data_IF_851824507371
#
_entry.id   IF_851824507371
#
_cell.length_a   1.000
_cell.length_b   1.000
_cell.length_c   1.000
_cell.angle_alpha   90.00
_cell.angle_beta   90.00
_cell.angle_gamma   90.00
#
_symmetry.space_group_name_H-M   'P 1'
#
loop_
_entity.id
_entity.type
_entity.pdbx_description
1 polymer ?
#
# COMPACT_ATOMS: atom_id res chain seq x y z
N UNK A 1 17.68 -21.41 7.28
CA UNK A 1 17.58 -19.39 6.72
C UNK A 1 16.28 -19.40 6.10
N UNK A 2 15.86 -18.71 6.42
CA UNK A 2 14.12 -17.88 6.41
C UNK A 2 14.17 -17.33 4.81
N UNK A 3 13.53 -17.91 4.15
CA UNK A 3 13.14 -17.35 2.68
C UNK A 3 11.85 -16.77 2.28
N UNK A 4 11.73 -15.42 3.13
CA UNK A 4 10.09 -14.90 2.31
C UNK A 4 9.78 -14.38 1.10
N UNK A 5 10.69 -14.80 0.11
CA UNK A 5 10.33 -15.09 -1.34
C UNK A 5 9.53 -16.47 -1.41
N UNK A 6 9.20 -17.23 -0.89
CA UNK A 6 8.54 -18.34 -0.78
C UNK A 6 7.33 -18.19 -0.68
N UNK A 7 6.68 -17.03 0.21
CA UNK A 7 5.36 -16.54 0.49
C UNK A 7 4.51 -16.30 -0.77
N UNK A 8 3.53 -17.21 -0.89
CA UNK A 8 2.07 -17.16 -1.78
C UNK A 8 1.32 -16.19 -2.11
N UNK A 9 1.14 -16.35 -0.46
CA UNK A 9 -0.81 -15.79 -0.29
C UNK A 9 -0.04 -14.61 0.85
N UNK A 10 -0.93 -13.91 1.29
CA UNK A 10 -0.28 -12.58 2.32
C UNK A 10 -2.09 -12.49 3.17
N UNK A 11 -2.36 -12.56 4.43
CA UNK A 11 -3.27 -12.44 4.75
C UNK A 11 -2.81 -11.45 6.00
N UNK A 12 -4.41 -10.64 6.13
CA UNK A 12 -4.47 -9.82 7.23
C UNK A 12 -5.58 -9.51 8.17
N UNK A 13 -5.79 -9.96 9.40
CA UNK A 13 -6.51 -9.93 10.71
C UNK A 13 -6.47 -8.78 10.21
N UNK A 14 -7.73 -8.02 10.11
CA UNK A 14 -8.51 -6.85 10.26
C UNK A 14 -8.99 -6.52 11.53
N UNK A 15 -8.98 -5.50 12.23
CA UNK A 15 -9.45 -5.46 13.83
C UNK A 15 -8.33 -4.98 14.67
N UNK A 16 -8.32 -5.95 15.83
CA UNK A 16 -7.14 -5.83 16.53
C UNK A 16 -6.74 -7.19 17.19
N UNK A 17 -5.64 -7.76 17.29
CA UNK A 17 -5.70 -9.18 18.12
C UNK A 17 -4.59 -9.37 18.91
N UNK A 18 -4.52 -10.03 19.85
CA UNK A 18 -3.86 -9.72 21.37
C UNK A 18 -2.25 -10.20 21.05
N UNK A 19 -1.39 -9.09 20.75
CA UNK A 19 0.14 -9.58 20.53
C UNK A 19 0.79 -10.87 21.68
N UNK A 20 0.07 -10.74 22.90
CA UNK A 20 0.97 -11.92 23.82
C UNK A 20 1.12 -13.31 23.12
N UNK A 21 -0.19 -13.22 22.60
CA UNK A 21 -0.21 -14.43 22.11
C UNK A 21 1.01 -15.31 21.33
N UNK A 22 1.09 -16.31 21.17
CA UNK A 22 2.95 -17.19 20.84
C UNK A 22 2.09 -18.06 19.40
N UNK A 23 2.98 -18.50 18.84
CA UNK A 23 2.53 -19.49 17.49
C UNK A 23 0.96 -19.95 17.76
N UNK A 24 0.84 -21.15 19.02
CA UNK A 24 -0.57 -22.00 19.02
C UNK A 24 -1.73 -20.64 19.22
N UNK A 25 -1.57 -19.95 20.04
CA UNK A 25 -2.63 -18.96 20.53
C UNK A 25 -3.33 -18.35 18.64
N UNK A 26 -1.79 -17.42 17.70
CA UNK A 26 -2.36 -17.27 16.61
C UNK A 26 -2.81 -18.21 15.54
N UNK A 27 -2.61 -19.39 15.38
CA UNK A 27 -2.76 -20.61 14.82
C UNK A 27 -4.35 -20.60 15.02
N UNK A 28 -4.69 -20.89 16.46
CA UNK A 28 -6.28 -20.65 17.27
C UNK A 28 -6.66 -19.71 16.29
N UNK A 29 -6.12 -18.73 16.61
CA UNK A 29 -6.97 -17.36 16.24
C UNK A 29 -7.15 -17.56 14.64
N UNK A 30 -6.84 -17.91 13.83
CA UNK A 30 -6.51 -18.14 12.26
C UNK A 30 -7.63 -19.05 12.25
N UNK A 31 -7.45 -20.56 12.66
CA UNK A 31 -8.46 -21.60 12.63
C UNK A 31 -9.92 -20.96 13.33
N UNK A 32 -9.73 -20.56 14.54
CA UNK A 32 -11.17 -20.50 15.09
C UNK A 32 -12.24 -19.45 15.21
N UNK A 33 -11.33 -18.06 14.99
CA UNK A 33 -11.90 -16.67 14.83
C UNK A 33 -11.98 -16.36 13.05
N UNK A 34 -11.47 -16.50 12.20
CA UNK A 34 -11.73 -16.47 11.05
C UNK A 34 -11.83 -17.50 10.31
N UNK A 35 -12.44 -18.68 10.60
CA UNK A 35 -12.44 -20.20 10.10
C UNK A 35 -11.38 -20.00 8.88
N UNK A 36 -10.26 -19.40 9.24
CA UNK A 36 -8.98 -19.40 7.79
C UNK A 36 -8.36 -20.81 7.58
N UNK A 37 -7.63 -21.02 6.54
CA UNK A 37 -6.87 -22.30 6.21
C UNK A 37 -5.89 -21.77 6.23
N UNK A 38 -4.79 -22.74 7.31
CA UNK A 38 -3.31 -22.37 7.24
C UNK A 38 -2.99 -23.12 6.02
N UNK A 39 -2.76 -22.56 5.21
CA UNK A 39 -2.16 -23.19 4.19
C UNK A 39 -0.46 -22.98 3.99
N UNK A 40 -0.04 -24.07 3.24
CA UNK A 40 1.24 -23.77 3.46
C UNK A 40 1.77 -22.36 2.52
N UNK A 41 3.24 -22.11 2.80
CA UNK A 41 3.52 -20.79 1.80
C UNK A 41 3.01 -19.34 2.57
N UNK A 42 1.28 -19.13 3.76
CA UNK A 42 0.96 -18.29 3.61
C UNK A 42 1.46 -17.28 5.26
N UNK A 43 1.59 -16.08 4.69
CA UNK A 43 2.09 -15.39 5.99
C UNK A 43 0.42 -14.50 6.13
N UNK A 44 0.09 -14.71 7.92
CA UNK A 44 -0.95 -14.06 8.28
C UNK A 44 -0.51 -13.09 9.58
N UNK A 45 -0.68 -11.65 9.08
CA UNK A 45 -0.25 -10.83 9.57
C UNK A 45 -1.40 -10.08 10.91
N UNK A 46 -0.97 -9.70 11.94
CA UNK A 46 -1.43 -9.58 13.26
C UNK A 46 -1.40 -8.26 13.78
N UNK A 47 -2.22 -7.09 14.47
CA UNK A 47 -2.11 -6.02 14.97
C UNK A 47 -2.51 -6.11 16.49
N UNK A 48 -1.77 -5.63 17.72
CA UNK A 48 -2.54 -5.09 18.91
C UNK A 48 -3.58 -3.75 18.35
N UNK A 49 -4.00 -3.15 19.63
CA UNK A 49 -4.58 -1.66 19.61
C UNK A 49 -3.27 -1.07 19.56
N UNK A 50 -2.13 -0.71 19.95
CA UNK A 50 -1.08 0.05 19.33
C UNK A 50 -0.46 -0.83 17.57
N UNK A 51 -0.76 0.44 17.21
CA UNK A 51 -0.56 0.48 15.59
C UNK A 51 0.97 0.38 15.09
N UNK A 52 2.18 0.09 15.97
CA UNK A 52 3.59 0.82 15.96
C UNK A 52 3.86 -0.77 15.90
N UNK A 53 3.31 -1.58 16.16
CA UNK A 53 4.24 -3.28 15.70
C UNK A 53 2.72 -3.93 15.37
N UNK A 54 3.78 -5.15 14.89
CA UNK A 54 2.88 -6.49 13.84
C UNK A 54 3.47 -7.53 14.31
N UNK A 55 2.69 -8.90 14.66
CA UNK A 55 2.97 -10.06 14.83
C UNK A 55 2.78 -10.78 13.02
N UNK A 56 3.77 -11.33 12.34
CA UNK A 56 3.51 -12.16 11.15
C UNK A 56 3.59 -13.35 11.55
N UNK A 57 2.94 -14.81 11.23
CA UNK A 57 2.25 -15.92 11.44
C UNK A 57 2.85 -16.74 10.16
N UNK A 58 4.20 -17.02 9.75
CA UNK A 58 4.17 -17.54 8.46
C UNK A 58 4.07 -19.27 8.65
N UNK A 59 3.24 -19.88 7.96
CA UNK A 59 3.33 -21.20 7.81
C UNK A 59 4.38 -21.99 6.36
N UNK A 60 5.45 -22.81 7.13
CA UNK A 60 6.02 -23.86 6.08
C UNK A 60 5.77 -24.67 6.11
N UNK A 61 6.52 -24.96 5.23
CA UNK A 61 5.91 -27.17 4.96
C UNK A 61 6.06 -27.71 6.60
N UNK A 62 7.15 -27.87 6.96
CA UNK A 62 7.14 -28.27 8.29
C UNK A 62 7.17 -27.94 9.55
N UNK A 63 6.38 -26.21 9.36
CA UNK A 63 5.78 -26.08 10.65
C UNK A 63 5.68 -24.11 10.49
N UNK A 64 5.45 -23.83 11.86
CA UNK A 64 5.44 -22.23 11.74
C UNK A 64 6.67 -21.27 11.84
N UNK A 65 7.13 -20.21 11.67
CA UNK A 65 7.60 -19.00 12.08
C UNK A 65 6.64 -17.85 12.49
N UNK A 66 7.58 -17.46 13.84
CA UNK A 66 6.49 -15.84 14.15
C UNK A 66 7.32 -15.24 14.40
N UNK A 67 6.79 -13.88 13.19
CA UNK A 67 8.22 -13.03 13.01
C UNK A 67 7.43 -11.61 13.78
N UNK A 68 8.08 -10.67 14.70
CA UNK A 68 7.78 -9.90 15.07
C UNK A 68 8.54 -8.29 14.97
N UNK A 69 7.66 -7.27 14.46
CA UNK A 69 8.27 -5.63 13.81
C UNK A 69 8.00 -4.62 14.51
N UNK A 70 8.59 -4.00 15.30
CA UNK A 70 7.93 -2.75 15.93
C UNK A 70 8.62 -1.43 15.33
N UNK A 71 7.87 -0.65 14.75
CA UNK A 71 8.41 0.72 14.25
C UNK A 71 9.30 1.11 15.20
N UNK A 72 10.40 1.66 15.36
CA UNK A 72 10.98 2.99 15.98
C UNK A 72 10.29 4.32 15.73
N UNK A 73 9.75 4.85 14.67
CA UNK A 73 9.11 5.53 14.22
C UNK A 73 7.63 5.48 13.45
N UNK A 74 6.03 6.43 13.83
CA UNK A 74 5.37 6.48 13.02
C UNK A 74 4.56 5.00 13.37
N UNK A 75 3.52 4.37 12.23
CA UNK A 75 2.35 3.58 12.54
C UNK A 75 1.75 2.89 11.50
N UNK A 76 1.59 1.63 11.73
CA UNK A 76 1.27 0.73 10.62
C UNK A 76 -0.43 1.18 10.60
N UNK A 77 -1.06 1.69 8.67
CA UNK A 77 -2.27 2.04 8.22
C UNK A 77 -2.82 0.79 8.22
N UNK A 78 -3.47 -0.10 9.82
CA UNK A 78 -3.95 -1.11 9.99
C UNK A 78 -5.54 -0.49 9.70
N UNK A 79 -6.52 -2.12 8.91
CA UNK A 79 -7.61 -1.67 8.85
C UNK A 79 -8.35 -2.15 9.81
N UNK A 80 -9.44 -1.00 10.83
CA UNK A 80 -10.09 -1.65 11.82
C UNK A 80 -11.47 -1.57 12.05
N UNK A 81 -11.62 -2.37 10.10
CA UNK A 81 -13.31 -2.66 10.10
C UNK A 81 -13.39 -3.99 10.62
N UNK A 82 -14.03 -4.38 10.69
CA UNK A 82 -14.79 -5.59 11.40
C UNK A 82 -13.77 -6.91 10.89
N UNK A 83 -13.82 -7.71 12.20
CA UNK A 83 -13.10 -8.92 12.68
C UNK A 83 -12.99 -9.55 11.21
N UNK A 84 -12.17 -9.72 10.48
CA UNK A 84 -11.77 -10.33 9.35
C UNK A 84 -10.71 -11.12 8.49
N UNK A 85 -10.30 -12.23 7.87
CA UNK A 85 -9.02 -12.28 7.39
C UNK A 85 -9.61 -11.69 5.82
N UNK A 86 -8.30 -11.07 5.34
CA UNK A 86 -8.57 -10.47 4.05
C UNK A 86 -6.91 -11.15 3.52
N UNK A 87 -7.57 -11.26 2.33
CA UNK A 87 -6.14 -11.77 1.42
C UNK A 87 -5.77 -10.49 0.67
N UNK A 88 -4.25 -10.56 1.09
CA UNK A 88 -3.92 -9.41 0.31
C UNK A 88 -3.07 -9.32 -1.29
N UNK A 89 -2.95 -8.61 -2.06
CA UNK A 89 -2.40 -9.44 -3.12
C UNK A 89 -0.81 -8.36 -3.00
N UNK A 90 0.37 -8.72 -3.13
CA UNK A 90 1.65 -8.23 -3.26
C UNK A 90 2.05 -6.72 -2.78
N UNK A 91 1.30 -6.20 -3.70
CA UNK A 91 1.18 -4.60 -3.69
C UNK A 91 0.58 -3.76 -2.08
N UNK A 92 -0.42 -4.65 -1.91
CA UNK A 92 -1.57 -4.22 -0.89
C UNK A 92 -0.23 -4.41 0.28
N UNK A 93 0.60 -5.57 0.44
CA UNK A 93 1.27 -5.87 1.46
C UNK A 93 2.58 -4.98 1.25
N UNK A 94 3.32 -4.29 0.37
CA UNK A 94 4.20 -3.36 0.15
C UNK A 94 3.90 -2.18 1.06
N UNK A 95 2.79 -1.64 0.52
CA UNK A 95 1.90 -0.52 0.88
C UNK A 95 1.77 -0.46 2.37
N UNK A 96 1.10 -1.35 3.47
CA UNK A 96 0.84 -1.68 4.37
C UNK A 96 2.93 -1.82 4.82
N UNK A 97 3.80 -2.39 4.54
CA UNK A 97 4.90 -2.30 5.31
C UNK A 97 5.85 -0.99 4.99
N UNK A 98 5.26 -0.14 3.91
CA UNK A 98 6.04 1.40 3.84
C UNK A 98 4.81 2.33 4.91
N UNK A 99 3.92 1.64 5.44
CA UNK A 99 3.27 2.75 6.37
C UNK A 99 1.87 3.31 5.21
N UNK A 100 1.48 2.59 4.50
CA UNK A 100 0.42 3.03 3.49
C UNK A 100 -0.59 2.54 4.10
N UNK A 101 -2.03 2.46 3.22
CA UNK A 101 -3.16 2.13 3.46
C UNK A 101 -2.58 0.81 2.77
N UNK A 102 -3.70 -0.37 2.65
CA UNK A 102 -3.94 -1.45 2.20
C UNK A 102 -5.00 -0.93 1.20
N UNK A 103 -5.69 -0.06 1.48
CA UNK A 103 -6.68 0.28 0.48
C UNK A 103 -6.56 2.09 0.01
N UNK A 104 -6.10 1.89 -1.67
CA UNK A 104 -5.28 3.13 -1.44
C UNK A 104 -6.93 3.87 -2.24
N UNK A 105 -6.85 4.81 -2.24
CA UNK A 105 -8.13 5.59 -2.84
C UNK A 105 -8.05 6.05 -4.19
N UNK A 106 -8.83 6.20 -5.52
CA UNK A 106 -8.15 5.90 -6.47
C UNK A 106 -7.51 7.25 -6.80
N UNK A 107 -7.58 7.73 -6.26
CA UNK A 107 -6.81 9.32 -6.48
C UNK A 107 -5.28 9.45 -6.15
N UNK A 108 -4.85 8.46 -5.10
CA UNK A 108 -3.56 8.21 -4.54
C UNK A 108 -2.70 7.39 -5.58
N UNK A 109 -3.30 5.96 -5.93
CA UNK A 109 -3.08 5.20 -6.75
C UNK A 109 -1.81 5.40 -7.72
N UNK A 110 -2.20 6.52 -8.90
CA UNK A 110 -1.18 6.88 -9.89
C UNK A 110 -0.16 8.05 -9.34
N UNK A 111 -0.70 8.19 -8.39
CA UNK A 111 0.67 9.48 -7.35
C UNK A 111 2.13 8.06 -7.19
N UNK A 112 1.28 7.02 -6.49
CA UNK A 112 2.42 6.33 -5.86
C UNK A 112 3.28 5.56 -6.94
N UNK A 113 2.14 5.13 -7.94
CA UNK A 113 2.96 4.22 -9.01
C UNK A 113 3.89 5.63 -10.02
N UNK A 114 3.98 6.52 -10.03
CA UNK A 114 4.38 7.81 -10.07
C UNK A 114 6.14 7.94 -9.80
N UNK A 115 5.62 8.10 -8.69
CA UNK A 115 7.07 7.72 -7.14
C UNK A 115 8.51 7.26 -7.65
N UNK A 116 8.43 5.97 -8.60
CA UNK A 116 9.07 5.16 -9.39
C UNK A 116 10.00 6.01 -10.56
N UNK A 117 9.35 6.83 -11.36
CA UNK A 117 9.44 7.44 -12.14
C UNK A 117 9.85 9.01 -11.95
N UNK A 118 9.81 9.30 -10.54
CA UNK A 118 10.23 10.97 -9.90
C UNK A 118 11.90 10.75 -9.29
N UNK A 119 11.62 9.82 -8.96
CA UNK A 119 13.38 9.15 -9.04
C UNK A 119 14.35 9.61 -9.46
N UNK A 120 13.98 9.42 -10.77
CA UNK A 120 14.83 9.60 -12.22
C UNK A 120 14.96 11.17 -12.58
N UNK A 121 14.09 11.93 -11.81
CA UNK A 121 14.03 13.64 -12.21
C UNK A 121 15.64 14.04 -11.55
N UNK A 122 16.56 14.46 -12.10
CA UNK A 122 18.09 15.15 -11.70
C UNK A 122 17.94 16.40 -11.34
N UNK A 123 16.72 16.87 -11.11
CA UNK A 123 15.75 18.36 -10.88
C UNK A 123 14.78 18.81 -10.25
N UNK A 124 14.82 19.77 -9.09
CA UNK A 124 13.79 19.54 -8.58
C UNK A 124 12.77 20.63 -9.35
N UNK A 125 13.13 21.19 -10.40
CA UNK A 125 12.35 21.83 -11.49
C UNK A 125 11.85 20.35 -12.49
N UNK A 126 12.08 19.69 -12.43
CA UNK A 126 11.61 18.33 -13.25
C UNK A 126 10.84 17.89 -12.79
N UNK A 127 10.90 17.51 -10.98
CA UNK A 127 9.66 16.90 -10.18
C UNK A 127 9.00 17.77 -9.93
N UNK A 128 8.95 18.66 -10.34
CA UNK A 128 7.47 20.03 -9.81
C UNK A 128 6.76 19.81 -11.33
N UNK A 129 7.47 20.16 -13.00
CA UNK A 129 6.77 19.86 -13.44
C UNK A 129 6.11 18.36 -14.10
N UNK A 130 6.79 17.81 -14.02
CA UNK A 130 6.39 16.03 -13.61
C UNK A 130 5.25 15.83 -12.77
N UNK A 131 4.97 16.32 -11.74
CA UNK A 131 3.74 16.45 -10.49
C UNK A 131 2.59 17.46 -11.14
N UNK A 132 2.98 18.55 -12.20
CA UNK A 132 1.76 19.26 -12.69
C UNK A 132 1.14 18.36 -13.68
N UNK A 133 2.27 18.17 -14.86
CA UNK A 133 1.58 17.30 -15.73
C UNK A 133 0.78 15.94 -15.25
N UNK A 134 1.19 15.35 -14.37
CA UNK A 134 0.74 13.93 -13.13
C UNK A 134 -1.04 14.38 -12.82
N UNK A 135 -0.92 16.09 -12.36
CA UNK A 135 -1.95 16.36 -11.97
C UNK A 135 -3.25 16.36 -12.52
N UNK A 136 -2.54 17.16 -14.19
CA UNK A 136 -3.89 17.33 -15.37
C UNK A 136 -4.37 15.99 -15.72
N UNK A 137 -3.31 15.04 -16.25
CA UNK A 137 -3.92 13.99 -16.56
C UNK A 137 -4.86 13.17 -15.49
N UNK A 138 -4.69 13.49 -14.39
CA UNK A 138 -5.62 12.51 -13.40
C UNK A 138 -7.13 13.39 -13.71
N UNK A 139 -6.74 15.03 -13.06
CA UNK A 139 -7.81 15.54 -13.43
C UNK A 139 -8.85 15.28 -14.38
N UNK A 140 -7.80 15.08 -15.85
CA UNK A 140 -8.97 14.80 -16.70
C UNK A 140 -9.38 13.43 -16.79
N UNK A 141 -8.91 12.70 -16.14
CA UNK A 141 -9.71 11.46 -16.11
C UNK A 141 -10.55 11.85 -15.18
N UNK A 142 -11.05 12.09 -13.88
CA UNK A 142 -12.05 12.31 -12.80
C UNK A 142 -13.15 13.03 -13.79
N UNK A 143 -12.72 13.81 -14.68
CA UNK A 143 -13.54 14.36 -15.21
C UNK A 143 -14.27 13.97 -16.62
N UNK A 144 -13.86 12.60 -17.13
CA UNK A 144 -14.12 11.66 -18.03
C UNK A 144 -13.94 11.83 -19.26
N UNK A 145 -12.74 12.97 -19.47
CA UNK A 145 -12.11 13.44 -20.40
C UNK A 145 -10.75 12.63 -20.58
N UNK A 146 -11.03 12.34 -22.34
CA UNK A 146 -9.48 11.71 -22.87
C UNK A 146 -7.80 12.21 -22.06
N UNK A 147 -6.96 11.92 -21.86
CA UNK A 147 -5.98 12.73 -21.00
C UNK A 147 -4.91 13.08 -21.96
N UNK A 148 -5.23 12.72 -22.93
CA UNK A 148 -4.26 12.88 -24.02
C UNK A 148 -4.57 13.83 -25.26
N UNK A 149 -5.71 14.30 -25.66
CA UNK A 149 -6.46 15.02 -26.06
C UNK A 149 -6.79 16.41 -25.33
N UNK A 150 -7.03 16.44 -24.01
CA UNK A 150 -6.46 17.23 -22.65
C UNK A 150 -5.39 18.18 -22.30
N UNK A 151 -4.01 16.94 -22.43
CA UNK A 151 -3.11 18.02 -22.09
C UNK A 151 -2.08 18.44 -24.02
N UNK A 152 -2.37 18.13 -24.77
CA UNK A 152 -2.74 18.59 -26.36
C UNK A 152 -3.47 19.67 -26.37
N UNK A 153 -4.70 20.02 -25.94
CA UNK A 153 -5.04 21.41 -25.54
C UNK A 153 -4.89 22.27 -25.33
N UNK A 154 -4.02 21.85 -23.79
CA UNK A 154 -3.16 22.96 -22.84
C UNK A 154 -2.12 22.97 -23.05
N UNK A 155 -1.23 22.13 -23.58
CA UNK A 155 -0.21 22.50 -24.29
C UNK A 155 -0.02 23.72 -25.60
N UNK A 156 -1.29 23.54 -26.39
CA UNK A 156 -1.35 24.66 -27.78
C UNK A 156 -2.10 25.98 -27.01
N UNK A 157 -2.54 25.83 -25.60
CA UNK A 157 -3.10 27.46 -25.47
C UNK A 157 -2.17 28.19 -24.12
N UNK A 158 -1.20 27.45 -23.71
CA UNK A 158 -0.13 27.75 -23.02
C UNK A 158 0.48 29.16 -23.44
N UNK A 159 1.35 28.98 -24.68
CA UNK A 159 2.00 29.84 -25.79
C UNK A 159 0.99 31.17 -25.66
N UNK A 160 -0.45 30.83 -25.58
CA UNK A 160 -1.35 32.46 -25.58
C UNK A 160 -1.63 33.25 -24.91
N UNK A 161 -1.14 32.13 -23.31
CA UNK A 161 -1.43 33.45 -22.38
C UNK A 161 -0.50 34.20 -21.50
N UNK A 162 0.97 33.58 -22.22
CA UNK A 162 2.17 34.40 -21.83
C UNK A 162 2.24 35.81 -22.74
N UNK A 163 1.26 35.98 -23.39
CA UNK A 163 1.37 37.45 -23.98
C UNK A 163 0.44 38.46 -23.61
N UNK A 164 -0.10 38.38 -22.62
CA UNK A 164 -1.01 39.35 -22.01
C UNK A 164 -0.69 40.15 -21.00
N UNK A 165 0.74 40.28 -20.56
CA UNK A 165 1.09 41.36 -19.34
C UNK A 165 2.48 41.76 -19.84
N UNK A 166 2.19 42.64 -21.07
CA UNK A 166 3.30 43.64 -21.24
C UNK A 166 2.31 44.97 -21.46
N UNK A 167 1.86 45.44 -20.48
CA UNK A 167 1.42 47.39 -20.65
C UNK A 167 1.78 47.51 -19.09
#
# INVERSE_FOLDING_TARGET
MMDLSKVRSYYIACGYTDLRLGIDGLVAVVTQQYDGQLNEESLFLFCGRRTDRIKALYRTGDGYILLYKRLSNGRFQWPRSEAELKLLDPQSFRWLMEGLRIEQKTAIRPFTLGRKNWLFCDTTKGAEASAIVYSLVESAKVNGVEPFAYLQHVLLQLPHLGKTHSH
#
